data_IF_688688458153
#
_entry.id   IF_688688458153
#
_cell.length_a   1.000
_cell.length_b   1.000
_cell.length_c   1.000
_cell.angle_alpha   90.00
_cell.angle_beta   90.00
_cell.angle_gamma   90.00
#
_symmetry.space_group_name_H-M   'P 1'
#
loop_
_entity.id
_entity.type
_entity.pdbx_description
1 polymer ?
#
# COMPACT_ATOMS: atom_id res chain seq x y z
N UNK A 1 -27.97 40.25 -40.61
CA UNK A 1 -28.31 41.19 -40.34
C UNK A 1 -28.61 41.17 -38.46
N UNK A 2 -27.85 41.54 -37.63
CA UNK A 2 -27.16 42.89 -37.62
C UNK A 2 -26.21 42.80 -36.11
N UNK A 3 -24.96 44.09 -36.58
CA UNK A 3 -23.88 44.07 -35.77
C UNK A 3 -24.37 45.11 -34.60
N UNK A 4 -24.13 44.59 -33.48
CA UNK A 4 -23.27 45.81 -32.95
C UNK A 4 -21.95 45.20 -31.52
N UNK A 5 -20.59 45.96 -32.08
CA UNK A 5 -19.78 47.14 -32.28
C UNK A 5 -20.05 47.80 -30.56
N UNK A 6 -18.41 47.62 -30.13
CA UNK A 6 -17.83 48.15 -29.58
C UNK A 6 -18.09 48.82 -27.96
N UNK A 7 -17.14 48.29 -27.36
CA UNK A 7 -16.43 49.90 -26.47
C UNK A 7 -14.97 49.33 -25.94
N UNK A 8 -13.64 49.34 -26.47
CA UNK A 8 -12.87 49.73 -25.38
C UNK A 8 -12.23 50.67 -24.50
N UNK A 9 -11.92 49.99 -23.29
CA UNK A 9 -11.29 51.16 -22.25
C UNK A 9 -10.42 50.21 -21.22
N UNK A 10 -9.51 50.28 -21.24
CA UNK A 10 -8.42 51.12 -21.35
C UNK A 10 -7.66 52.10 -19.38
N UNK A 11 -6.66 51.14 -19.29
CA UNK A 11 -5.75 51.83 -18.71
C UNK A 11 -6.23 52.41 -17.20
N UNK A 12 -4.97 51.43 -16.31
CA UNK A 12 -4.81 51.99 -15.30
C UNK A 12 -3.25 51.34 -14.78
N UNK A 13 -2.11 51.31 -14.95
CA UNK A 13 -0.75 50.97 -14.46
C UNK A 13 -0.22 51.87 -13.17
N UNK A 14 -0.88 51.11 -11.95
CA UNK A 14 0.02 52.01 -11.05
C UNK A 14 1.65 52.14 -10.72
N UNK A 15 2.04 52.99 -10.85
CA UNK A 15 3.52 52.71 -10.15
C UNK A 15 3.66 53.29 -8.81
N UNK A 16 4.32 52.45 -8.01
CA UNK A 16 4.46 52.59 -6.68
C UNK A 16 5.90 52.58 -6.56
N UNK A 17 6.61 53.46 -6.30
CA UNK A 17 8.12 53.99 -5.81
C UNK A 17 8.27 53.74 -4.57
N UNK A 18 9.41 53.18 -4.39
CA UNK A 18 10.06 53.72 -2.82
C UNK A 18 9.39 53.06 -1.50
N UNK A 19 10.34 52.37 -0.53
CA UNK A 19 10.51 51.60 0.26
C UNK A 19 12.15 51.04 -0.01
N UNK A 20 12.91 51.93 0.44
CA UNK A 20 14.44 51.14 0.99
C UNK A 20 14.48 51.45 2.63
N UNK A 21 14.85 49.75 3.11
CA UNK A 21 15.29 49.45 4.32
C UNK A 21 16.44 48.65 4.42
N UNK A 22 17.15 48.52 4.44
CA UNK A 22 18.37 47.61 4.25
C UNK A 22 18.37 46.98 5.90
N UNK A 23 17.97 45.62 5.87
CA UNK A 23 17.93 45.03 6.98
C UNK A 23 19.19 43.60 6.87
N UNK A 24 20.57 43.90 7.38
CA UNK A 24 21.21 42.64 6.80
C UNK A 24 21.45 41.43 7.58
N UNK A 25 21.55 40.46 6.52
CA UNK A 25 21.29 39.17 7.18
C UNK A 25 22.72 38.75 8.52
N UNK A 26 22.84 38.80 9.62
CA UNK A 26 23.67 38.55 9.96
C UNK A 26 23.72 36.96 10.72
N UNK A 27 24.30 35.84 9.61
CA UNK A 27 24.53 34.80 10.63
C UNK A 27 25.15 34.82 11.19
N UNK A 28 24.93 34.67 12.56
CA UNK A 28 25.72 34.21 13.66
C UNK A 28 26.27 32.65 13.90
N UNK A 29 27.26 32.43 13.08
CA UNK A 29 27.83 31.13 13.16
C UNK A 29 28.08 31.35 14.53
N UNK A 30 27.46 30.14 15.40
CA UNK A 30 28.11 29.25 16.43
C UNK A 30 29.33 28.23 16.19
N UNK A 31 30.93 29.23 16.66
CA UNK A 31 32.14 28.41 16.60
C UNK A 31 31.70 27.88 18.10
N UNK A 32 31.95 26.55 17.83
CA UNK A 32 32.60 25.29 18.42
C UNK A 32 33.43 25.17 18.75
N UNK A 33 33.99 25.47 19.84
CA UNK A 33 35.61 24.75 19.93
C UNK A 33 35.63 23.66 19.88
N UNK A 34 36.87 23.61 18.92
CA UNK A 34 37.36 22.47 18.32
C UNK A 34 38.07 21.44 19.82
N UNK A 35 37.95 20.24 20.23
CA UNK A 35 38.10 19.53 20.95
C UNK A 35 39.73 19.01 20.37
N UNK A 36 40.93 19.09 21.48
CA UNK A 36 42.09 19.11 21.09
C UNK A 36 42.18 17.27 20.82
N UNK A 37 42.67 17.24 19.66
CA UNK A 37 42.77 15.82 19.05
C UNK A 37 44.00 14.47 20.45
N UNK A 38 43.46 13.89 20.47
CA UNK A 38 43.67 12.72 21.01
C UNK A 38 45.19 12.43 20.52
N UNK A 39 46.11 11.98 21.25
CA UNK A 39 47.42 11.39 20.50
C UNK A 39 47.45 10.26 20.03
N UNK A 40 47.87 9.42 18.68
CA UNK A 40 47.90 8.15 18.47
C UNK A 40 48.34 7.24 19.09
N UNK A 41 47.50 6.04 19.60
CA UNK A 41 48.06 4.65 20.27
C UNK A 41 49.22 4.25 19.10
N UNK A 42 50.14 3.90 20.44
CA UNK A 42 51.04 2.71 19.33
C UNK A 42 50.37 1.60 18.87
N UNK A 43 50.40 1.52 17.83
CA UNK A 43 50.09 -0.08 16.78
C UNK A 43 51.34 -0.91 17.17
N UNK A 44 51.35 -1.95 18.62
CA UNK A 44 52.53 -3.30 17.89
C UNK A 44 52.30 -3.88 17.23
N UNK A 45 52.99 -4.04 15.96
CA UNK A 45 53.07 -4.97 14.93
C UNK A 45 53.52 -6.28 15.29
N UNK A 46 52.24 -6.94 15.67
CA UNK A 46 52.37 -8.57 16.40
C UNK A 46 52.69 -9.08 14.15
N UNK A 47 53.95 -9.70 14.43
CA UNK A 47 54.11 -10.88 13.30
C UNK A 47 53.40 -12.30 13.76
N UNK A 48 52.45 -12.66 12.43
CA UNK A 48 52.14 -13.71 12.63
C UNK A 48 52.77 -14.99 12.47
N UNK A 49 52.74 -15.84 13.75
CA UNK A 49 53.72 -17.04 13.14
C UNK A 49 52.49 -17.84 12.48
N UNK A 50 53.41 -18.99 11.69
CA UNK A 50 52.54 -19.65 11.16
C UNK A 50 52.41 -21.00 11.93
N UNK A 51 50.45 -20.67 12.08
CA UNK A 51 49.89 -21.72 12.79
C UNK A 51 49.54 -22.94 12.27
N UNK A 52 49.97 -24.17 12.47
CA UNK A 52 50.02 -25.78 11.61
C UNK A 52 48.06 -25.70 11.97
N UNK A 53 47.49 -26.30 11.17
CA UNK A 53 46.25 -26.66 10.75
C UNK A 53 46.03 -27.57 11.20
N UNK A 54 45.21 -27.61 12.52
CA UNK A 54 44.35 -28.75 12.42
C UNK A 54 43.51 -29.52 12.00
N UNK A 55 43.33 -30.68 11.44
CA UNK A 55 42.88 -31.75 10.56
C UNK A 55 40.82 -31.66 11.04
N UNK A 56 40.17 -31.41 10.25
CA UNK A 56 38.70 -31.35 10.30
C UNK A 56 38.64 -32.77 11.04
N UNK A 57 37.59 -32.70 12.47
CA UNK A 57 37.52 -33.57 12.66
C UNK A 57 35.62 -33.84 12.30
N UNK A 58 35.47 -35.16 12.32
CA UNK A 58 34.25 -34.83 11.14
C UNK A 58 33.17 -34.63 12.50
N UNK A 59 32.27 -33.80 12.52
CA UNK A 59 31.48 -33.65 13.42
C UNK A 59 30.19 -34.38 12.98
N UNK A 60 29.97 -35.07 12.96
CA UNK A 60 28.40 -35.62 12.56
C UNK A 60 27.06 -35.15 12.96
N UNK A 61 26.37 -34.23 11.96
CA UNK A 61 25.33 -33.61 12.27
C UNK A 61 24.38 -34.03 13.37
N UNK A 62 23.91 -34.36 14.33
CA UNK A 62 22.96 -34.93 15.34
C UNK A 62 21.63 -34.06 14.37
N UNK A 63 20.88 -35.13 14.17
CA UNK A 63 19.88 -34.85 13.12
C UNK A 63 19.07 -33.67 14.28
N UNK A 64 19.01 -32.58 13.90
CA UNK A 64 18.09 -30.87 14.10
C UNK A 64 16.68 -31.86 13.72
N UNK A 65 15.53 -31.22 15.20
CA UNK A 65 14.20 -31.88 14.17
C UNK A 65 13.96 -31.23 13.19
N UNK A 66 13.64 -31.55 12.40
CA UNK A 66 13.11 -30.88 11.30
C UNK A 66 12.19 -29.66 12.15
N UNK A 67 12.47 -28.64 11.51
CA UNK A 67 11.43 -27.73 11.73
C UNK A 67 10.00 -28.46 11.02
N UNK A 68 8.77 -28.33 11.84
CA UNK A 68 7.56 -28.57 11.15
C UNK A 68 7.48 -27.70 9.91
N UNK A 69 7.41 -27.88 8.79
CA UNK A 69 7.25 -27.13 7.54
C UNK A 69 6.05 -26.20 8.01
N UNK A 70 6.03 -25.18 8.06
CA UNK A 70 4.78 -23.74 8.63
C UNK A 70 4.03 -24.32 7.96
N UNK A 71 2.63 -24.84 8.11
CA UNK A 71 1.77 -24.85 7.29
C UNK A 71 0.88 -23.04 7.51
N UNK A 72 -0.27 -23.45 6.76
CA UNK A 72 -1.28 -22.33 6.56
C UNK A 72 -0.84 -21.14 6.07
N UNK A 73 -0.08 -20.94 4.86
CA UNK A 73 -0.87 -20.47 3.85
C UNK A 73 -2.35 -20.65 3.09
N UNK A 74 -3.08 -20.23 3.47
CA UNK A 74 -4.56 -20.55 3.33
C UNK A 74 -4.97 -21.13 1.58
N UNK A 75 -5.14 -21.91 0.83
CA UNK A 75 -5.51 -22.88 -0.16
C UNK A 75 -6.65 -22.17 -0.68
N UNK A 76 -6.39 -22.05 -2.08
CA UNK A 76 -7.60 -21.38 -2.57
C UNK A 76 -7.88 -22.37 -3.15
N UNK A 77 -9.90 -23.08 -3.00
CA UNK A 77 -10.66 -24.16 -2.47
C UNK A 77 -12.09 -23.84 -3.39
N UNK A 78 -12.14 -22.50 -3.75
CA UNK A 78 -13.40 -22.23 -4.96
C UNK A 78 -13.47 -20.80 -5.45
N UNK A 79 -12.96 -20.34 -6.70
CA UNK A 79 -13.33 -19.17 -7.10
C UNK A 79 -14.86 -18.82 -7.88
N UNK A 80 -15.58 -17.86 -7.51
CA UNK A 80 -16.49 -17.35 -8.38
C UNK A 80 -16.24 -17.25 -10.04
N UNK A 81 -17.66 -18.38 -10.34
CA UNK A 81 -17.70 -17.68 -11.82
C UNK A 81 -18.00 -16.32 -12.15
N UNK A 82 -16.85 -15.94 -13.11
CA UNK A 82 -17.40 -14.90 -13.67
C UNK A 82 -17.72 -14.70 -15.26
N UNK A 83 -19.24 -14.67 -15.79
CA UNK A 83 -19.73 -14.36 -16.74
C UNK A 83 -19.56 -13.54 -17.73
N UNK A 84 -18.85 -13.12 -18.89
CA UNK A 84 -18.55 -12.43 -19.78
C UNK A 84 -17.61 -11.21 -19.23
N UNK A 85 -17.10 -10.08 -20.10
CA UNK A 85 -16.47 -9.37 -19.80
C UNK A 85 -16.66 -8.76 -18.17
N UNK A 86 -15.37 -8.84 -17.11
CA UNK A 86 -15.37 -7.95 -16.19
C UNK A 86 -14.28 -7.05 -15.86
N UNK A 87 -15.37 -6.00 -16.21
CA UNK A 87 -14.74 -4.33 -16.81
C UNK A 87 -15.37 -3.65 -15.31
N UNK A 88 -14.85 -2.15 -15.62
CA UNK A 88 -15.06 -1.06 -14.36
C UNK A 88 -16.58 -1.27 -13.77
N UNK A 89 -16.76 -1.42 -12.36
CA UNK A 89 -17.97 -1.00 -11.67
C UNK A 89 -18.34 -2.85 -11.54
N UNK A 90 -18.11 -3.55 -12.04
CA UNK A 90 -18.38 -4.96 -12.20
C UNK A 90 -18.07 -5.66 -11.19
N UNK A 91 -18.78 -6.06 -10.22
CA UNK A 91 -18.60 -6.66 -9.27
C UNK A 91 -19.47 -8.10 -8.75
N UNK A 92 -19.24 -9.25 -8.19
CA UNK A 92 -19.76 -9.99 -7.77
C UNK A 92 -19.52 -10.35 -6.13
N UNK A 93 -21.00 -11.05 -5.56
CA UNK A 93 -20.65 -11.67 -4.34
C UNK A 93 -21.62 -13.34 -4.18
N UNK A 94 -21.41 -13.76 -3.53
CA UNK A 94 -22.02 -15.41 -3.32
C UNK A 94 -20.63 -16.03 -1.57
N UNK A 95 -21.86 -16.13 -1.18
CA UNK A 95 -21.28 -16.96 -0.43
C UNK A 95 -22.21 -18.29 0.00
N UNK A 96 -22.80 -18.39 -0.96
CA UNK A 96 -23.66 -20.28 -0.81
C UNK A 96 -22.54 -21.36 -0.80
N UNK A 97 -21.40 -21.69 -1.54
CA UNK A 97 -20.31 -22.70 -1.16
C UNK A 97 -19.36 -22.48 -0.28
N UNK A 98 -19.31 -20.62 1.04
CA UNK A 98 -18.29 -20.44 1.52
C UNK A 98 -18.78 -21.36 3.15
N UNK A 99 -18.12 -21.57 4.01
CA UNK A 99 -17.79 -21.81 5.58
C UNK A 99 -18.48 -20.35 6.08
N UNK A 100 -19.53 -20.51 6.95
CA UNK A 100 -19.79 -19.46 8.15
C UNK A 100 -19.44 -18.25 8.12
N UNK A 101 -18.00 -19.12 8.19
CA UNK A 101 -17.28 -18.42 9.67
C UNK A 101 -16.18 -19.21 9.13
N UNK A 102 -14.78 -18.23 9.06
CA UNK A 102 -13.54 -18.85 8.77
C UNK A 102 -12.72 -17.11 8.39
N UNK A 103 -11.17 -17.77 8.59
CA UNK A 103 -10.17 -16.53 8.40
C UNK A 103 -10.41 -15.61 6.76
N UNK A 104 -10.13 -14.60 6.83
CA UNK A 104 -10.62 -13.91 5.53
C UNK A 104 -9.10 -13.42 5.01
N UNK A 105 -9.43 -13.28 3.97
CA UNK A 105 -7.97 -12.81 3.35
C UNK A 105 -8.47 -11.93 2.18
N UNK A 106 -8.03 -11.17 1.74
CA UNK A 106 -8.34 -9.97 0.69
C UNK A 106 -6.94 -10.16 -0.60
N UNK A 107 -7.34 -10.30 -1.61
CA UNK A 107 -5.80 -10.36 -2.38
C UNK A 107 -6.26 -9.13 -3.93
N UNK A 108 -5.51 -7.87 -4.20
CA UNK A 108 -5.80 -7.29 -4.62
C UNK A 108 -4.49 -7.73 -5.84
N UNK A 109 -4.86 -7.78 -7.24
CA UNK A 109 -3.51 -7.93 -7.86
C UNK A 109 -3.95 -6.70 -9.15
N UNK A 110 -3.13 -5.53 -9.00
CA UNK A 110 -2.81 -4.28 -9.60
C UNK A 110 -2.79 -4.51 -11.34
N UNK A 111 -2.41 -5.75 -11.94
CA UNK A 111 -2.13 -6.29 -13.15
C UNK A 111 -3.43 -6.35 -13.51
N UNK A 112 -4.02 -6.81 -13.00
CA UNK A 112 -5.60 -8.04 -13.05
C UNK A 112 -6.91 -6.55 -13.18
N UNK A 113 -6.26 -5.58 -12.24
CA UNK A 113 -7.16 -4.82 -12.10
C UNK A 113 -8.36 -5.22 -10.71
N UNK A 114 -7.67 -6.04 -10.17
CA UNK A 114 -9.22 -7.17 -9.33
C UNK A 114 -8.76 -7.45 -7.64
N UNK A 115 -10.00 -7.14 -6.87
CA UNK A 115 -9.71 -7.07 -5.75
C UNK A 115 -10.59 -8.88 -5.69
N UNK A 116 -10.11 -9.53 -4.94
CA UNK A 116 -10.92 -10.78 -4.40
C UNK A 116 -10.88 -11.02 -3.04
N UNK A 117 -12.37 -11.53 -2.56
CA UNK A 117 -12.03 -11.78 -1.17
C UNK A 117 -12.23 -13.45 -0.59
N UNK A 118 -11.95 -13.95 0.05
CA UNK A 118 -11.49 -15.11 0.25
C UNK A 118 -11.78 -15.72 2.27
N UNK A 119 -12.64 -16.39 1.87
CA UNK A 119 -13.22 -16.50 3.71
C UNK A 119 -12.94 -18.69 3.51
N UNK A 120 -11.82 -19.16 4.12
CA UNK A 120 -11.51 -19.80 4.42
C UNK A 120 -11.22 -20.58 2.54
N UNK A 121 -10.28 -20.25 2.69
CA UNK A 121 -9.86 -20.30 0.41
C UNK A 121 -10.99 -20.52 -0.48
N UNK A 122 -12.30 -19.96 -0.02
CA UNK A 122 -13.80 -20.28 -0.93
C UNK A 122 -13.75 -18.36 -1.13
N UNK A 123 -13.90 -18.23 -2.58
CA UNK A 123 -14.20 -16.49 -2.63
C UNK A 123 -15.58 -16.71 -2.74
N UNK A 124 -15.33 -15.52 -1.64
CA UNK A 124 -16.93 -15.01 -1.69
C UNK A 124 -17.50 -13.30 -2.18
N UNK A 125 -16.51 -12.79 -2.68
CA UNK A 125 -16.79 -11.40 -3.66
C UNK A 125 -15.33 -11.04 -4.76
N UNK A 126 -15.71 -10.40 -5.36
CA UNK A 126 -14.60 -9.64 -6.69
C UNK A 126 -15.03 -8.83 -6.68
N UNK A 127 -14.15 -7.72 -7.44
CA UNK A 127 -14.63 -6.59 -7.80
C UNK A 127 -13.66 -6.12 -8.75
N UNK A 128 -13.76 -4.76 -9.66
CA UNK A 128 -12.71 -4.26 -10.26
C UNK A 128 -12.31 -3.27 -9.31
N UNK A 129 -10.92 -2.72 -9.84
CA UNK A 129 -10.60 -2.16 -8.69
C UNK A 129 -10.47 -0.54 -9.22
N UNK A 130 -10.45 0.63 -8.80
CA UNK A 130 -9.34 1.74 -9.08
C UNK A 130 -7.98 1.63 -8.18
N UNK A 131 -7.02 2.07 -8.38
CA UNK A 131 -5.60 1.95 -7.68
C UNK A 131 -5.00 3.33 -7.99
N UNK A 132 -3.64 3.28 -7.28
CA UNK A 132 -2.89 4.38 -7.34
C UNK A 132 -2.28 5.13 -8.57
N UNK A 133 -2.54 6.25 -8.97
CA UNK A 133 -1.96 6.43 -10.29
C UNK A 133 -0.78 6.69 -10.15
N UNK A 134 0.37 6.20 -11.03
CA UNK A 134 1.54 6.27 -11.11
C UNK A 134 2.38 7.06 -10.63
N UNK A 135 2.43 8.69 -9.87
CA UNK A 135 2.66 9.35 -9.24
C UNK A 135 2.63 9.32 -7.50
N UNK A 136 1.42 8.21 -7.23
CA UNK A 136 1.20 7.63 -6.36
C UNK A 136 0.63 7.05 -5.80
N UNK A 137 1.36 5.38 -6.45
CA UNK A 137 1.20 4.62 -6.41
C UNK A 137 0.40 3.62 -5.29
N UNK A 138 -0.16 2.42 -5.03
CA UNK A 138 -0.69 1.78 -4.27
C UNK A 138 0.60 1.10 -3.83
N UNK A 139 0.92 0.69 -2.41
CA UNK A 139 2.03 -0.17 -2.15
C UNK A 139 1.46 -1.61 -2.86
N UNK A 140 2.78 -2.61 -2.35
CA UNK A 140 2.50 -3.42 -2.82
C UNK A 140 3.14 -4.42 -1.25
N UNK A 141 2.26 -5.94 -1.27
CA UNK A 141 2.65 -6.79 0.33
C UNK A 141 1.65 -6.94 0.91
N UNK A 142 1.72 -7.73 1.92
CA UNK A 142 0.78 -7.83 3.09
C UNK A 142 0.65 -7.20 3.97
N UNK A 143 -0.42 -6.38 4.28
CA UNK A 143 -1.08 -5.70 4.92
C UNK A 143 -2.00 -6.21 5.85
N UNK A 144 -2.94 -5.21 6.62
CA UNK A 144 -4.14 -5.29 7.67
C UNK A 144 -4.79 -4.49 7.84
N UNK A 145 -5.74 -4.92 7.96
CA UNK A 145 -7.17 -3.82 8.21
C UNK A 145 -6.72 -3.27 9.41
N UNK A 146 -6.33 -2.02 9.91
CA UNK A 146 -5.77 -1.39 10.76
C UNK A 146 -7.04 -0.76 11.51
N UNK A 147 -8.07 0.31 10.33
CA UNK A 147 -9.39 1.16 11.15
C UNK A 147 -10.53 0.48 10.17
N UNK A 148 -11.23 0.52 10.69
CA UNK A 148 -12.72 0.62 10.07
C UNK A 148 -13.52 1.72 10.33
N UNK A 149 -14.00 2.40 9.31
CA UNK A 149 -15.44 3.93 9.38
C UNK A 149 -16.08 3.84 8.33
N UNK A 150 -17.41 3.47 8.42
CA UNK A 150 -18.18 3.59 7.37
C UNK A 150 -18.27 5.25 6.30
N UNK A 151 -18.37 6.17 7.69
CA UNK A 151 -18.71 7.01 6.93
C UNK A 151 -17.59 8.25 6.64
N UNK A 152 -16.06 7.45 6.18
CA UNK A 152 -15.21 8.17 6.66
C UNK A 152 -15.00 9.58 5.52
N UNK A 153 -13.92 10.73 5.90
CA UNK A 153 -13.74 11.91 4.85
C UNK A 153 -12.59 11.96 5.13
N UNK A 154 -12.07 11.93 3.89
CA UNK A 154 -10.27 12.24 3.69
C UNK A 154 -9.55 13.57 4.67
N UNK A 155 -9.21 13.53 5.80
CA UNK A 155 -8.12 14.27 6.05
C UNK A 155 -7.61 15.20 5.28
N UNK A 156 -6.79 14.48 4.24
CA UNK A 156 -5.62 15.41 3.01
C UNK A 156 -6.93 15.56 1.43
N UNK A 157 -7.74 15.00 1.70
CA UNK A 157 -8.60 15.54 0.24
C UNK A 157 -10.07 16.01 0.35
N UNK A 158 -10.18 15.75 1.32
CA UNK A 158 -11.62 16.21 1.90
C UNK A 158 -13.14 15.32 1.20
N UNK A 159 -12.56 14.34 0.79
CA UNK A 159 -13.09 13.29 0.36
C UNK A 159 -14.10 12.65 0.53
N UNK A 160 -15.32 12.27 0.58
CA UNK A 160 -15.81 10.63 0.87
C UNK A 160 -15.45 9.83 0.41
N UNK A 161 -14.98 8.77 1.70
CA UNK A 161 -14.30 7.32 1.38
C UNK A 161 -15.66 6.67 2.23
N UNK A 162 -16.49 6.04 1.23
CA UNK A 162 -17.50 5.02 2.44
C UNK A 162 -16.87 3.60 2.34
N UNK A 163 -17.14 3.30 3.36
CA UNK A 163 -17.08 1.67 4.08
C UNK A 163 -15.40 1.55 3.91
N UNK A 164 -14.55 2.75 4.68
CA UNK A 164 -13.05 2.67 4.84
C UNK A 164 -12.48 1.60 5.56
N UNK A 165 -11.55 0.89 4.77
CA UNK A 165 -10.99 -0.31 5.54
C UNK A 165 -9.06 0.49 5.98
N UNK A 166 -8.94 0.96 6.47
CA UNK A 166 -7.51 1.48 7.09
C UNK A 166 -6.43 0.24 6.40
N UNK A 167 -5.09 0.34 5.73
CA UNK A 167 -4.23 -0.30 5.30
C UNK A 167 -2.91 -0.10 5.82
N UNK A 168 -2.52 1.24 6.21
CA UNK A 168 -1.28 2.17 6.71
C UNK A 168 -1.68 3.49 7.09
N UNK A 169 -0.46 3.64 8.27
CA UNK A 169 -0.56 4.39 9.13
C UNK A 169 -0.78 6.30 8.08
N UNK A 170 -0.02 6.17 6.74
CA UNK A 170 -0.06 7.10 6.22
C UNK A 170 -1.41 7.39 5.10
N UNK A 171 -2.45 6.64 5.13
CA UNK A 171 -3.21 6.94 4.74
C UNK A 171 -4.09 5.91 3.14
N UNK A 172 -3.44 5.01 3.03
CA UNK A 172 -3.46 3.67 2.06
C UNK A 172 -5.20 3.50 2.80
N UNK A 173 -5.96 2.75 1.66
CA UNK A 173 -7.05 2.17 2.37
C UNK A 173 -7.93 1.64 1.21
N UNK A 174 -8.70 0.36 1.56
CA UNK A 174 -10.03 -0.01 0.70
C UNK A 174 -11.15 0.89 1.30
N UNK A 175 -11.87 1.42 -0.27
CA UNK A 175 -12.92 2.30 0.09
C UNK A 175 -13.93 2.19 -0.93
N UNK A 176 -15.08 3.17 -0.77
CA UNK A 176 -16.25 3.10 -2.15
C UNK A 176 -15.80 3.75 -2.75
N UNK A 177 -15.70 3.28 -3.90
CA UNK A 177 -15.49 4.48 -5.20
C UNK A 177 -16.65 4.46 -6.42
N UNK A 178 -16.71 5.45 -7.39
CA UNK A 178 -17.09 5.33 -8.60
C UNK A 178 -16.49 4.67 -9.24
N UNK A 179 -16.10 3.49 -9.88
CA UNK A 179 -14.87 2.39 -10.38
C UNK A 179 -15.43 2.91 -11.65
N UNK A 180 -14.76 3.83 -12.73
CA UNK A 180 -15.45 4.02 -14.51
C UNK A 180 -13.69 3.81 -14.61
N UNK A 181 -14.69 3.79 -15.95
CA UNK A 181 -12.94 4.00 -17.04
C UNK A 181 -11.95 5.20 -16.88
N UNK A 182 -10.56 5.24 -16.93
CA UNK A 182 -9.69 6.55 -16.98
C UNK A 182 -9.67 6.52 -15.48
N UNK A 183 -10.54 6.36 -14.37
CA UNK A 183 -9.66 6.59 -13.02
C UNK A 183 -8.82 6.24 -12.25
N UNK A 184 -8.32 6.99 -11.63
CA UNK A 184 -7.31 7.05 -10.47
C UNK A 184 -7.34 7.20 -9.56
N UNK A 185 -6.72 6.49 -8.26
CA UNK A 185 -6.61 7.18 -6.62
C UNK A 185 -5.34 7.72 -6.52
N UNK A 186 -4.92 8.18 -4.89
CA UNK A 186 -3.85 8.42 -4.66
C UNK A 186 -3.28 7.52 -3.47
N UNK A 187 -3.23 6.57 -4.13
CA UNK A 187 -3.16 5.33 -3.68
C UNK A 187 -3.71 4.26 -2.90
N UNK A 188 -5.07 4.59 -2.62
CA UNK A 188 -6.05 3.78 -2.11
C UNK A 188 -6.89 2.48 -2.77
N UNK A 189 -7.15 2.06 -2.41
CA UNK A 189 -7.99 0.53 -3.42
C UNK A 189 -9.40 1.44 -3.71
N UNK A 190 -9.87 1.74 -4.65
CA UNK A 190 -11.15 2.15 -4.65
C UNK A 190 -11.92 0.70 -5.08
N UNK A 191 -13.25 0.46 -4.47
CA UNK A 191 -13.98 -0.37 -5.10
C UNK A 191 -15.61 0.18 -5.35
N UNK A 192 -16.51 -0.49 -6.11
CA UNK A 192 -17.84 -0.10 -6.33
C UNK A 192 -18.57 0.42 -4.82
N UNK A 193 -19.38 0.92 -4.78
CA UNK A 193 -19.82 1.41 -3.51
C UNK A 193 -20.72 -0.14 -2.54
N UNK A 194 -21.60 -0.27 -3.19
CA UNK A 194 -22.42 -1.45 -3.00
C UNK A 194 -21.37 -2.69 -2.95
N UNK A 195 -20.43 -3.22 -3.33
CA UNK A 195 -19.41 -3.81 -3.02
C UNK A 195 -18.53 -3.57 -1.41
N UNK A 196 -18.46 -2.54 -1.58
CA UNK A 196 -17.69 -2.01 -0.33
C UNK A 196 -18.59 -2.05 1.14
N UNK A 197 -19.65 -1.85 0.75
CA UNK A 197 -20.80 -2.30 2.15
C UNK A 197 -20.20 -3.97 2.57
N UNK A 198 -20.79 -4.34 1.45
CA UNK A 198 -20.45 -6.27 1.42
C UNK A 198 -19.47 -6.60 2.39
N UNK A 199 -17.88 -5.99 1.36
CA UNK A 199 -16.81 -6.32 2.18
C UNK A 199 -16.56 -5.90 3.35
N UNK A 200 -17.05 -4.85 3.94
CA UNK A 200 -16.86 -4.57 5.29
C UNK A 200 -17.65 -4.40 6.51
N UNK A 201 -18.83 -5.19 6.10
CA UNK A 201 -19.47 -6.21 6.42
C UNK A 201 -19.43 -7.53 7.29
N UNK A 202 -18.24 -8.17 6.29
CA UNK A 202 -17.21 -9.42 6.17
C UNK A 202 -16.71 -9.04 6.90
N UNK A 203 -15.51 -8.15 7.23
CA UNK A 203 -13.96 -8.31 7.78
C UNK A 203 -14.11 -7.80 8.66
N UNK A 204 -12.70 -8.33 9.75
CA UNK A 204 -12.66 -7.57 10.93
C UNK A 204 -11.05 -7.03 11.04
N UNK A 205 -10.70 -6.17 12.18
CA UNK A 205 -9.62 -5.41 12.96
C UNK A 205 -8.63 -6.74 12.75
N UNK A 206 -7.62 -6.79 11.49
CA UNK A 206 -6.44 -7.49 11.66
C UNK A 206 -5.92 -8.75 10.38
N UNK A 207 -7.49 -8.14 9.74
CA UNK A 207 -7.77 -9.14 8.44
C UNK A 207 -6.87 -8.75 7.45
N UNK A 208 -6.50 -9.81 6.48
CA UNK A 208 -5.02 -9.81 6.08
C UNK A 208 -5.33 -8.89 4.47
N UNK A 209 -4.62 -8.01 3.73
CA UNK A 209 -5.07 -7.59 2.50
C UNK A 209 -3.52 -7.91 2.20
N UNK A 210 -3.31 -8.55 0.55
CA UNK A 210 -2.35 -8.51 -0.14
C UNK A 210 -2.11 -8.25 -1.27
N UNK A 211 -1.56 -7.62 -1.68
CA UNK A 211 -1.98 -6.74 -3.20
C UNK A 211 -0.50 -6.80 -3.13
N UNK A 212 -0.67 -7.24 -4.69
CA UNK A 212 0.30 -7.52 -6.08
C UNK A 212 0.30 -7.07 -7.01
N UNK A 213 1.27 -7.01 -7.79
CA UNK A 213 1.08 -6.60 -9.65
C UNK A 213 1.55 -7.90 -10.62
N UNK A 214 0.80 -8.64 -10.80
CA UNK A 214 0.59 -10.01 -11.94
C UNK A 214 0.60 -10.74 -11.39
N UNK A 215 0.64 -11.39 -10.14
CA UNK A 215 0.00 -12.40 -9.27
C UNK A 215 -1.28 -12.75 -9.19
N UNK A 216 -1.51 -13.69 -10.29
CA UNK A 216 -2.98 -13.72 -9.63
C UNK A 216 -3.22 -15.10 -9.31
N UNK A 217 -4.20 -15.50 -8.35
CA UNK A 217 -4.00 -16.36 -7.40
C UNK A 217 -5.06 -17.34 -8.74
N UNK A 218 -5.03 -19.00 -8.63
CA UNK A 218 -5.30 -19.53 -9.30
C UNK A 218 -5.77 -20.93 -8.11
N UNK A 219 -7.14 -21.73 -8.73
CA UNK A 219 -7.41 -23.18 -7.91
C UNK A 219 -6.20 -23.72 -7.57
N UNK A 220 -6.45 -24.42 -6.15
CA UNK A 220 -5.13 -24.99 -5.87
C UNK A 220 -4.08 -24.04 -5.29
N UNK A 221 -3.84 -22.82 -5.30
CA UNK A 221 -2.64 -21.34 -4.62
C UNK A 221 -2.70 -21.82 -3.78
N UNK A 222 -1.55 -21.61 -3.18
CA UNK A 222 -1.47 -21.00 -1.72
C UNK A 222 -1.53 -19.62 -1.58
N UNK A 223 -2.45 -19.06 -1.03
CA UNK A 223 -2.23 -17.26 -0.90
C UNK A 223 -1.40 -17.45 0.42
N UNK A 224 0.05 -16.86 -0.03
CA UNK A 224 1.20 -16.99 0.89
C UNK A 224 0.95 -15.64 2.02
N UNK A 225 1.99 -15.40 2.66
CA UNK A 225 1.95 -15.30 4.22
C UNK A 225 2.83 -13.35 3.37
N UNK A 226 3.68 -13.63 2.63
CA UNK A 226 4.40 -12.34 2.26
C UNK A 226 4.28 -11.56 1.41
#
# INVERSE_FOLDING_TARGET
MAAKLRTALGVTLLLGAIGATAGGALMLIGAHPAAPAAPPLPVIRVTPTPSARPTPATIRPTPTPAATPAPEAMVVRHILTIDGPFTHGRWLWDESAAPKTGPIVITVDLDAQVLSIFRDGYEIGTAVVLYGADWKPTPLGALKITQKDADHVSNLYGAPMPYMLRLTNDGISIHGSDVQPGGATHGCIGVPTAFARKLFAAVKLGDRVIITNGKRLAMGAAIARR
#
